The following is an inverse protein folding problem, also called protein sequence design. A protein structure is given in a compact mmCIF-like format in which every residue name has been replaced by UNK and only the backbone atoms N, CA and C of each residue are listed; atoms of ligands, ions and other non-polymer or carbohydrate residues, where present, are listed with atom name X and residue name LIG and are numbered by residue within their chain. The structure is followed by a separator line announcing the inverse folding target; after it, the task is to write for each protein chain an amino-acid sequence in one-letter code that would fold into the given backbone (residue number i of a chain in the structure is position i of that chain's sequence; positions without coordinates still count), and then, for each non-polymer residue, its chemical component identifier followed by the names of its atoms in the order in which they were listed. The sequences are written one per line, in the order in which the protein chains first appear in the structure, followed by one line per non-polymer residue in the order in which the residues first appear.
data_IF_097578882966
#
_entry.id   IF_097578882966
#
_cell.length_a   1.000
_cell.length_b   1.000
_cell.length_c   1.000
_cell.angle_alpha   90.00
_cell.angle_beta   90.00
_cell.angle_gamma   90.00
#
_symmetry.space_group_name_H-M   'P 1'
#
loop_
_entity.id
_entity.type
_entity.pdbx_description
1 polymer ?
#
# COMPACT_ATOMS: atom_id res chain seq x y z
N UNK A 1 10.82 1.37 -9.71
CA UNK A 1 12.52 1.10 -8.86
C UNK A 1 13.73 2.32 -9.60
N UNK A 2 13.33 3.20 -10.57
CA UNK A 2 14.47 4.05 -10.71
C UNK A 2 14.97 5.01 -10.07
N UNK A 3 14.51 5.39 -9.20
CA UNK A 3 15.18 5.75 -7.67
C UNK A 3 15.68 5.15 -6.94
N UNK A 4 15.93 4.22 -7.32
CA UNK A 4 16.90 3.16 -6.38
C UNK A 4 18.15 2.91 -7.40
N UNK A 5 18.47 3.10 -8.78
CA UNK A 5 19.28 2.97 -9.44
C UNK A 5 20.93 3.01 -8.89
N UNK A 6 21.97 2.10 -8.33
CA UNK A 6 21.89 1.12 -9.78
C UNK A 6 21.28 -0.18 -8.82
N UNK A 7 20.96 -0.01 -8.03
CA UNK A 7 20.83 -0.92 -7.13
C UNK A 7 19.32 -2.01 -7.51
N UNK A 8 18.52 -1.57 -8.38
CA UNK A 8 17.71 -1.96 -9.03
C UNK A 8 17.93 -2.24 -10.63
N UNK A 9 18.98 -2.16 -10.96
CA UNK A 9 19.24 -2.28 -12.55
C UNK A 9 18.58 -3.84 -12.77
N UNK A 10 19.53 -4.75 -11.91
CA UNK A 10 19.33 -6.82 -12.12
C UNK A 10 17.82 -6.87 -11.28
N UNK A 11 17.07 -6.61 -10.57
CA UNK A 11 16.53 -6.72 -9.31
C UNK A 11 14.90 -6.13 -8.99
N UNK A 12 13.72 -6.68 -8.98
CA UNK A 12 12.97 -5.81 -8.27
C UNK A 12 13.04 -4.99 -7.16
N UNK A 13 12.83 -4.05 -6.82
CA UNK A 13 13.05 -2.68 -5.58
C UNK A 13 12.73 -3.89 -4.21
N UNK A 14 11.85 -4.94 -4.40
CA UNK A 14 11.71 -5.93 -2.91
C UNK A 14 13.07 -6.52 -2.47
N UNK A 15 13.50 -7.06 -3.92
CA UNK A 15 14.96 -7.64 -3.27
C UNK A 15 16.38 -7.24 -3.02
N UNK A 16 15.83 -5.41 -2.81
CA UNK A 16 17.07 -4.55 -2.40
C UNK A 16 17.65 -5.22 -0.81
N UNK A 17 18.83 -5.40 -0.63
CA UNK A 17 19.00 -5.55 0.78
C UNK A 17 19.27 -4.51 1.42
N UNK A 18 18.64 -4.72 2.83
CA UNK A 18 18.53 -3.90 4.22
C UNK A 18 19.37 -4.24 5.13
N UNK A 19 20.32 -3.90 5.38
CA UNK A 19 21.14 -5.06 6.33
C UNK A 19 21.15 -6.52 6.78
N UNK A 20 21.61 -6.80 5.06
CA UNK A 20 21.87 -8.66 4.88
C UNK A 20 20.46 -9.42 4.45
N UNK A 21 19.83 -8.82 4.73
CA UNK A 21 18.32 -9.34 4.38
C UNK A 21 17.40 -8.45 3.28
N UNK A 22 16.42 -9.18 2.16
CA UNK A 22 16.15 -8.66 1.00
C UNK A 22 14.53 -7.76 1.71
N UNK A 23 14.37 -6.48 1.37
CA UNK A 23 13.00 -6.26 1.95
C UNK A 23 11.88 -7.16 1.92
N UNK A 24 11.68 -7.52 1.00
CA UNK A 24 10.74 -8.99 0.82
C UNK A 24 10.65 -9.96 1.79
N UNK A 25 12.09 -10.26 2.17
CA UNK A 25 12.53 -11.43 3.78
C UNK A 25 11.83 -10.49 4.58
N UNK A 26 12.49 -9.91 4.73
CA UNK A 26 11.79 -8.73 6.24
C UNK A 26 10.40 -8.65 6.31
N UNK A 27 9.46 -8.30 5.12
CA UNK A 27 8.17 -8.27 5.19
C UNK A 27 7.24 -9.65 5.18
N UNK A 28 7.78 -11.02 4.86
CA UNK A 28 7.46 -12.35 5.10
C UNK A 28 7.57 -12.53 6.26
N UNK A 29 8.61 -12.13 7.11
CA UNK A 29 9.13 -12.82 7.90
C UNK A 29 8.10 -12.25 9.20
N UNK A 30 7.94 -10.33 9.11
CA UNK A 30 7.06 -10.04 10.21
C UNK A 30 5.53 -10.87 9.76
N UNK A 31 5.21 -10.72 8.84
CA UNK A 31 3.57 -11.22 8.12
C UNK A 31 3.54 -12.52 9.00
N UNK A 32 4.54 -13.51 8.80
CA UNK A 32 4.92 -15.07 9.33
C UNK A 32 4.55 -14.99 11.12
N UNK A 33 5.44 -14.02 11.53
CA UNK A 33 5.13 -13.64 13.05
C UNK A 33 3.93 -13.31 13.77
N UNK A 34 2.95 -12.71 12.43
CA UNK A 34 1.63 -11.85 12.78
C UNK A 34 0.84 -13.19 12.54
N UNK A 35 1.22 -14.62 12.61
CA UNK A 35 0.17 -15.70 11.92
C UNK A 35 -0.46 -15.89 10.24
N UNK A 36 0.14 -15.46 9.79
CA UNK A 36 0.01 -15.02 8.03
C UNK A 36 0.62 -15.83 7.63
N UNK A 37 0.17 -17.17 6.78
CA UNK A 37 0.94 -17.99 6.24
C UNK A 37 0.53 -18.02 4.77
N UNK A 38 -0.86 -17.23 4.18
CA UNK A 38 -1.74 -17.54 2.51
C UNK A 38 -1.08 -15.88 2.31
N UNK A 39 0.55 -16.08 1.77
CA UNK A 39 1.06 -15.06 1.36
C UNK A 39 1.38 -15.18 -0.18
N UNK A 40 1.03 -14.12 -1.14
CA UNK A 40 0.98 -14.14 -2.68
C UNK A 40 1.53 -12.70 -3.27
N UNK A 41 2.04 -12.74 -3.93
CA UNK A 41 2.75 -11.53 -4.69
C UNK A 41 2.54 -11.36 -6.16
N UNK A 42 1.80 -9.41 -5.64
CA UNK A 42 1.95 -9.40 -7.72
C UNK A 42 2.95 -8.64 -8.17
N UNK A 43 3.87 -9.21 -9.30
CA UNK A 43 4.83 -8.89 -9.37
C UNK A 43 4.42 -8.32 -11.18
N UNK A 44 5.48 -8.14 -11.46
CA UNK A 44 5.86 -7.42 -12.99
C UNK A 44 7.21 -6.79 -13.29
N UNK A 45 8.24 -6.71 -13.13
CA UNK A 45 9.43 -6.52 -13.19
C UNK A 45 10.16 -7.69 -12.54
N UNK A 46 10.80 -8.35 -13.66
CA UNK A 46 11.67 -9.52 -13.09
C UNK A 46 11.03 -10.44 -12.54
N UNK A 47 9.96 -10.82 -12.45
CA UNK A 47 9.85 -11.60 -11.95
C UNK A 47 9.89 -13.14 -11.68
N UNK A 48 10.61 -13.73 -12.38
CA UNK A 48 11.54 -14.86 -12.57
C UNK A 48 12.04 -15.00 -10.82
N UNK A 49 12.39 -13.65 -10.75
CA UNK A 49 13.22 -13.95 -9.11
C UNK A 49 12.46 -14.04 -8.55
N UNK A 50 11.29 -13.59 -8.16
CA UNK A 50 9.99 -13.51 -7.13
C UNK A 50 9.75 -15.44 -6.88
N UNK A 51 9.36 -15.35 -8.41
CA UNK A 51 9.19 -16.87 -8.40
C UNK A 51 9.82 -18.15 -8.24
N UNK A 52 11.67 -17.63 -8.49
CA UNK A 52 12.55 -18.27 -8.27
C UNK A 52 12.69 -18.74 -6.52
N UNK A 53 12.26 -17.71 -5.56
CA UNK A 53 11.82 -17.75 -4.30
C UNK A 53 10.35 -18.79 -3.77
N UNK A 54 9.87 -19.02 -4.78
CA UNK A 54 8.96 -20.23 -4.42
C UNK A 54 7.93 -19.69 -3.84
N UNK A 55 7.44 -18.73 -3.89
CA UNK A 55 5.88 -18.22 -3.85
C UNK A 55 5.13 -17.67 -4.81
N UNK A 56 3.68 -18.15 -4.27
CA UNK A 56 2.46 -17.87 -5.48
C UNK A 56 2.38 -16.13 -5.71
N UNK A 57 2.67 -16.27 -6.61
CA UNK A 57 2.53 -14.65 -7.69
C UNK A 57 1.62 -14.26 -8.63
N UNK A 58 1.36 -13.01 -9.02
CA UNK A 58 0.49 -12.92 -10.40
C UNK A 58 1.10 -12.03 -10.65
N UNK A 59 1.16 -12.03 -12.27
CA UNK A 59 1.83 -11.41 -12.93
C UNK A 59 1.22 -9.84 -13.65
N UNK A 60 1.64 -9.01 -13.34
CA UNK A 60 0.90 -7.60 -13.89
C UNK A 60 2.21 -7.51 -15.20
N UNK A 61 1.63 -7.94 -16.35
CA UNK A 61 2.60 -8.50 -18.00
C UNK A 61 2.56 -6.73 -18.33
N UNK A 62 1.83 -5.77 -17.89
CA UNK A 62 1.89 -4.30 -18.09
C UNK A 62 2.18 -3.17 -17.14
N UNK A 63 3.07 -3.81 -16.56
CA UNK A 63 4.14 -3.34 -15.49
C UNK A 63 4.78 -1.95 -15.47
N UNK A 64 5.15 -1.51 -16.76
CA UNK A 64 5.79 -0.60 -17.38
C UNK A 64 5.19 0.75 -17.54
N UNK A 65 3.36 0.15 -17.93
CA UNK A 65 2.46 1.28 -18.66
C UNK A 65 1.46 1.26 -17.70
N UNK A 66 1.56 0.85 -16.53
CA UNK A 66 0.45 0.85 -15.40
C UNK A 66 1.01 1.01 -14.02
N UNK A 67 0.24 1.20 -13.10
CA UNK A 67 0.32 1.57 -11.77
C UNK A 67 0.06 0.41 -10.44
N UNK A 68 0.37 0.76 -9.56
CA UNK A 68 -0.21 -0.20 -8.30
C UNK A 68 -1.63 -0.40 -7.96
N UNK A 69 -2.47 0.66 -8.57
CA UNK A 69 -3.69 -0.51 -8.40
C UNK A 69 -3.88 -1.84 -9.47
N UNK A 70 -3.93 -1.52 -10.88
CA UNK A 70 -3.18 -2.66 -11.76
C UNK A 70 -2.32 -3.92 -11.02
N UNK A 71 -1.98 -3.26 -10.93
CA UNK A 71 -0.87 -4.24 -10.33
C UNK A 71 -1.82 -5.67 -8.97
N UNK A 72 -2.37 -4.62 -7.98
CA UNK A 72 -2.98 -5.14 -7.22
C UNK A 72 -4.20 -6.33 -8.01
N UNK A 73 -4.99 -5.68 -8.68
CA UNK A 73 -5.99 -5.98 -9.08
C UNK A 73 -5.39 -7.93 -10.07
N UNK A 74 -4.11 -7.60 -10.66
CA UNK A 74 -3.46 -8.69 -11.19
C UNK A 74 -4.09 -10.23 -10.44
N UNK A 75 -4.07 -9.72 -9.14
CA UNK A 75 -3.81 -11.07 -7.95
C UNK A 75 -5.64 -11.27 -7.62
N UNK A 76 -6.74 -10.42 -8.97
CA UNK A 76 -7.71 -10.61 -8.32
C UNK A 76 -8.31 -12.31 -7.89
N UNK A 77 -7.44 -13.49 -8.51
CA UNK A 77 -8.45 -14.89 -8.01
C UNK A 77 -7.58 -14.94 -6.53
N UNK A 78 -6.77 -14.28 -5.91
CA UNK A 78 -6.56 -14.46 -4.62
C UNK A 78 -6.83 -13.67 -3.78
N UNK A 79 -7.39 -12.17 -4.26
CA UNK A 79 -7.94 -11.14 -3.72
C UNK A 79 -9.78 -12.18 -2.99
N UNK A 80 -9.97 -12.88 -4.21
CA UNK A 80 -11.05 -13.33 -3.70
C UNK A 80 -11.67 -14.32 -2.71
N UNK A 81 -10.29 -15.02 -2.25
CA UNK A 81 -10.22 -15.83 -1.04
C UNK A 81 -11.09 -15.78 0.02
N UNK A 82 -11.31 -16.44 0.75
CA UNK A 82 -11.50 -16.21 1.63
C UNK A 82 -10.50 -15.68 3.08
N UNK A 83 -10.87 -14.80 4.01
CA UNK A 83 -10.10 -13.86 5.06
C UNK A 83 -9.95 -12.49 4.57
N UNK A 84 -9.83 -11.76 5.77
CA UNK A 84 -9.42 -10.62 5.68
C UNK A 84 -8.45 -10.48 4.69
N UNK A 85 -8.48 -9.08 4.12
CA UNK A 85 -7.11 -9.15 2.77
C UNK A 85 -6.31 -8.02 3.80
N UNK A 86 -4.74 -8.14 3.76
CA UNK A 86 -3.95 -7.51 3.95
C UNK A 86 -2.90 -6.71 2.46
N UNK A 87 -2.80 -6.08 2.34
CA UNK A 87 -2.17 -5.83 1.18
C UNK A 87 -0.93 -4.55 1.67
N UNK A 88 0.41 -4.85 1.18
CA UNK A 88 1.08 -4.53 1.47
C UNK A 88 1.87 -3.87 0.58
N UNK A 89 2.55 -2.42 0.27
CA UNK A 89 3.96 -2.46 -0.73
C UNK A 89 5.57 -3.09 -0.53
N UNK A 90 5.82 -3.42 -1.89
CA UNK A 90 7.06 -4.12 -1.72
C UNK A 90 7.93 -3.87 -1.43
N UNK A 91 7.94 -2.35 -0.62
CA UNK A 91 9.43 -1.49 -0.72
C UNK A 91 9.04 -0.79 0.98
N UNK A 92 8.50 -1.38 1.50
CA UNK A 92 8.09 -1.17 2.98
C UNK A 92 8.73 -1.85 4.08
N UNK A 93 8.96 -1.53 5.22
CA UNK A 93 9.58 -2.03 6.76
C UNK A 93 9.21 -1.64 7.48
N UNK A 94 8.34 -2.60 8.50
CA UNK A 94 7.54 -2.38 9.26
C UNK A 94 7.82 -3.64 10.56
N UNK A 95 7.31 -3.12 11.90
CA UNK A 95 8.10 -4.03 13.12
C UNK A 95 6.50 -5.00 13.58
N UNK A 96 6.27 -6.11 13.83
CA UNK A 96 5.75 -6.79 13.98
C UNK A 96 4.38 -6.36 15.05
N UNK A 97 4.50 -5.49 15.65
CA UNK A 97 3.45 -4.66 16.40
C UNK A 97 2.67 -3.87 15.82
N UNK A 98 3.29 -3.10 14.42
CA UNK A 98 2.28 -2.32 13.71
C UNK A 98 1.11 -3.51 12.69
N UNK A 99 1.90 -4.35 12.39
CA UNK A 99 1.09 -5.12 11.60
C UNK A 99 -0.07 -5.94 12.41
N UNK A 100 0.46 -6.17 13.71
CA UNK A 100 -0.72 -6.71 15.02
C UNK A 100 -1.76 -5.50 15.14
N UNK A 101 -1.25 -4.35 15.27
CA UNK A 101 -2.19 -2.99 15.19
C UNK A 101 -3.20 -2.55 14.85
N UNK A 102 -2.74 -3.53 12.76
CA UNK A 102 -3.51 -2.93 11.72
C UNK A 102 -4.69 -4.21 12.01
N UNK A 103 -4.25 -5.65 12.00
CA UNK A 103 -4.61 -6.38 12.24
C UNK A 103 -5.63 -6.75 13.19
N UNK A 104 -5.72 -5.99 14.54
CA UNK A 104 -6.60 -5.83 15.44
C UNK A 104 -8.12 -4.83 14.92
N UNK A 105 -8.04 -3.84 14.00
CA UNK A 105 -8.93 -3.04 13.73
C UNK A 105 -10.14 -3.90 12.88
N UNK A 106 -11.44 -3.93 13.21
CA UNK A 106 -12.29 -4.32 12.75
C UNK A 106 -13.30 -3.85 12.00
N UNK A 107 -12.76 -2.70 11.76
CA UNK A 107 -13.48 -1.52 10.18
C UNK A 107 -13.80 -2.15 9.15
N UNK A 108 -14.29 -1.86 7.76
CA UNK A 108 -14.28 -2.28 6.61
C UNK A 108 -13.19 -1.64 6.12
N UNK A 109 -12.41 -0.91 5.85
CA UNK A 109 -11.22 -0.67 5.62
C UNK A 109 -10.14 0.11 6.38
N UNK A 110 -8.78 -0.68 6.61
CA UNK A 110 -7.86 -0.08 7.85
C UNK A 110 -6.28 0.29 7.24
N UNK A 111 -6.11 1.73 7.64
CA UNK A 111 -4.74 2.25 6.88
C UNK A 111 -3.54 2.39 8.08
N UNK A 112 -2.36 1.73 7.83
CA UNK A 112 -1.57 2.35 9.12
C UNK A 112 -1.19 3.58 8.83
N UNK A 113 -1.08 4.41 9.66
CA UNK A 113 -0.93 5.63 9.73
C UNK A 113 0.21 6.08 10.50
N UNK A 114 1.38 6.28 9.79
CA UNK A 114 2.83 7.40 11.12
C UNK A 114 2.24 8.41 11.26
N UNK A 115 2.67 8.99 12.90
CA UNK A 115 2.21 9.95 13.10
C UNK A 115 3.14 10.64 13.20
N UNK A 116 5.05 9.63 13.77
CA UNK A 116 5.90 10.12 13.77
C UNK A 116 6.83 10.42 11.70
N UNK A 117 6.16 10.06 10.70
CA UNK A 117 6.51 10.58 9.29
C UNK A 117 7.47 11.49 9.25
N UNK A 118 7.07 13.21 9.80
CA UNK A 118 7.52 14.31 9.51
C UNK A 118 9.31 13.99 10.21
N UNK A 119 9.63 13.12 11.12
CA UNK A 119 11.30 13.09 11.74
C UNK A 119 11.86 12.31 10.77
N UNK A 120 11.40 11.18 10.29
CA UNK A 120 11.96 10.47 9.08
C UNK A 120 11.90 11.33 7.74
N UNK A 121 10.82 11.97 7.33
CA UNK A 121 10.79 13.01 6.25
C UNK A 121 11.82 13.39 6.13
N UNK A 122 12.29 14.56 7.64
CA UNK A 122 13.11 15.75 7.83
C UNK A 122 14.73 14.96 7.92
N UNK A 123 14.62 13.82 7.92
CA UNK A 123 16.06 13.01 7.42
C UNK A 123 16.70 12.91 5.79
N UNK A 124 15.61 12.70 5.05
CA UNK A 124 15.67 12.24 3.68
C UNK A 124 15.39 13.56 3.27
N UNK A 125 14.55 14.73 3.03
CA UNK A 125 14.19 16.19 2.34
C UNK A 125 14.83 17.20 3.30
N UNK A 126 15.17 18.35 2.59
CA UNK A 126 15.48 19.28 2.81
C UNK A 126 13.60 19.98 3.16
N UNK A 127 12.94 19.82 2.56
CA UNK A 127 11.52 20.08 2.74
C UNK A 127 10.28 19.15 2.69
N UNK A 128 10.21 18.35 4.03
CA UNK A 128 9.45 17.45 3.72
C UNK A 128 7.98 17.37 3.13
N UNK A 129 7.37 19.14 2.65
CA UNK A 129 5.96 19.17 2.24
C UNK A 129 6.43 18.50 0.41
N UNK A 130 7.63 18.55 0.01
CA UNK A 130 7.61 18.10 -1.50
C UNK A 130 7.59 16.63 -1.57
N UNK A 131 7.09 15.63 -0.55
CA UNK A 131 7.24 14.13 -1.04
C UNK A 131 5.74 13.73 0.38
N UNK A 132 5.17 14.41 0.76
CA UNK A 132 4.69 14.17 1.92
C UNK A 132 2.88 14.60 1.11
N UNK A 133 2.32 13.79 1.10
CA UNK A 133 0.90 13.81 0.63
C UNK A 133 -0.32 14.38 1.98
N UNK A 134 -1.48 14.43 1.91
CA UNK A 134 -2.62 15.30 2.71
C UNK A 134 -3.00 13.82 2.85
N UNK A 135 -3.26 13.92 4.58
CA UNK A 135 -4.28 12.87 5.38
C UNK A 135 -5.02 13.55 6.21
N UNK A 136 -6.13 13.61 6.37
CA UNK A 136 -7.41 14.26 7.39
C UNK A 136 -7.83 13.15 7.66
N UNK A 137 -8.21 13.64 8.86
CA UNK A 137 -9.29 12.58 9.32
C UNK A 137 -10.68 13.14 10.48
N UNK A 138 -11.48 12.49 10.65
CA UNK A 138 -12.05 13.30 11.33
C UNK A 138 -11.99 12.80 13.12
N UNK A 139 -12.62 13.23 13.94
CA UNK A 139 -13.38 12.91 15.56
C UNK A 139 -12.82 11.64 16.13
N UNK A 140 -13.15 10.49 14.70
CA UNK A 140 -13.25 9.14 15.15
C UNK A 140 -12.38 8.33 14.45
N UNK A 141 -11.10 9.13 14.01
CA UNK A 141 -9.84 8.66 13.24
C UNK A 141 -10.12 7.64 11.88
N UNK A 142 -11.71 8.39 11.38
CA UNK A 142 -12.02 8.01 9.94
C UNK A 142 -11.38 9.17 8.70
N UNK A 143 -10.81 7.88 7.83
CA UNK A 143 -9.71 9.10 6.63
C UNK A 143 -11.12 9.64 5.85
N UNK A 144 -10.80 10.63 5.91
CA UNK A 144 -11.93 12.28 4.90
C UNK A 144 -10.92 12.33 3.85
N UNK A 145 -9.72 12.99 3.89
CA UNK A 145 -9.13 13.36 2.73
C UNK A 145 -7.57 12.37 2.85
N UNK A 146 -7.02 11.81 1.34
CA UNK A 146 -5.99 11.49 1.44
C UNK A 146 -4.99 11.37 0.05
N UNK A 147 -4.06 11.42 -0.14
CA UNK A 147 -3.24 11.36 -1.29
C UNK A 147 -2.92 12.58 -1.95
N UNK A 148 -3.12 13.95 -1.90
CA UNK A 148 -3.27 15.16 -2.17
C UNK A 148 -1.87 15.32 -2.28
N UNK A 149 -1.58 16.60 -2.89
CA UNK A 149 -0.16 17.52 -2.60
C UNK A 149 -0.69 18.78 -1.93
N UNK A 150 -0.24 18.50 -0.24
CA UNK A 150 -0.17 19.70 0.87
C UNK A 150 0.42 20.29 0.32
N UNK A 151 0.27 21.98 0.58
CA UNK A 151 -0.05 23.28 0.77
C UNK A 151 1.29 23.86 1.67
N UNK A 152 0.87 23.04 2.97
CA UNK A 152 0.85 23.31 4.18
C UNK A 152 0.44 22.05 5.37
N UNK A 153 1.69 22.03 6.57
CA UNK A 153 1.30 21.10 7.60
C UNK A 153 0.18 20.55 7.80
N UNK A 154 -0.86 21.77 8.15
CA UNK A 154 -2.05 21.41 8.52
C UNK A 154 -3.21 20.13 7.96
N UNK A 155 -2.79 20.15 6.69
CA UNK A 155 -3.55 19.12 6.13
C UNK A 155 -2.96 17.61 6.00
N UNK A 156 -1.70 17.72 7.18
CA UNK A 156 -0.88 16.10 7.57
C UNK A 156 -1.15 15.68 8.57
N UNK A 157 -2.16 15.30 9.26
CA UNK A 157 -2.37 14.67 10.41
C UNK A 157 -1.39 13.63 10.63
N UNK A 158 -0.89 12.66 9.57
CA UNK A 158 0.16 11.64 9.63
C UNK A 158 0.17 10.96 8.38
N UNK A 159 1.58 10.28 8.04
CA UNK A 159 1.29 9.41 6.49
C UNK A 159 1.17 8.20 6.33
N UNK A 160 0.38 7.95 5.37
CA UNK A 160 0.10 6.40 4.66
C UNK A 160 1.19 5.67 4.51
N UNK A 161 1.25 4.64 5.27
CA UNK A 161 2.27 3.67 4.93
C UNK A 161 2.91 2.28 3.72
N UNK A 162 1.39 2.47 3.70
CA UNK A 162 1.32 1.48 2.32
C UNK A 162 0.92 -0.12 3.19
N UNK A 163 0.26 -0.07 4.08
CA UNK A 163 0.04 -1.14 4.45
C UNK A 163 -1.66 -1.27 4.74
N UNK A 164 -2.39 -1.97 4.54
CA UNK A 164 -3.67 -1.67 4.04
C UNK A 164 -4.54 -2.80 4.36
N UNK A 165 -5.55 -2.87 5.61
CA UNK A 165 -6.47 -4.31 5.57
C UNK A 165 -8.16 -4.04 5.17
N UNK A 166 -8.67 -4.30 4.35
CA UNK A 166 -10.27 -5.06 4.24
C UNK A 166 -10.50 -6.41 4.29
N UNK A 167 -11.79 -5.97 5.29
CA UNK A 167 -12.47 -7.16 5.88
C UNK A 167 -13.07 -8.52 5.10
N UNK A 168 -13.18 -9.47 5.18
CA UNK A 168 -13.70 -10.11 4.52
C UNK A 168 -14.81 -9.87 3.86
N UNK A 169 -15.73 -9.62 4.81
CA UNK A 169 -17.11 -9.18 4.06
C UNK A 169 -17.10 -8.25 3.09
N UNK A 170 -16.63 -7.48 2.71
CA UNK A 170 -16.44 -6.43 2.14
C UNK A 170 -15.23 -6.43 0.67
N UNK A 171 -14.56 -7.72 0.79
CA UNK A 171 -13.71 -8.27 -0.58
C UNK A 171 -14.73 -8.03 -1.87
N UNK A 172 -15.62 -8.52 -1.57
CA UNK A 172 -16.74 -8.68 -3.44
C UNK A 172 -17.41 -7.13 -3.74
N UNK A 173 -17.81 -6.13 -1.96
CA UNK A 173 -17.95 -4.98 -2.32
C UNK A 173 -16.77 -4.18 -3.36
N UNK A 174 -15.35 -4.54 -2.39
CA UNK A 174 -13.99 -3.91 -2.89
C UNK A 174 -13.91 -4.31 -4.40
N UNK A 175 -14.09 -5.62 -4.81
CA UNK A 175 -13.32 -5.59 -5.94
C UNK A 175 -14.25 -5.39 -7.32
N UNK A 176 -15.81 -5.38 -6.95
CA UNK A 176 -17.16 -4.83 -7.72
C UNK A 176 -16.83 -3.08 -7.66
N UNK A 177 -16.28 -2.83 -6.87
CA UNK A 177 -15.77 -0.98 -6.69
C UNK A 177 -15.05 -0.79 -7.84
N UNK A 178 -14.27 -1.48 -8.11
CA UNK A 178 -12.93 -1.31 -8.93
C UNK A 178 -13.09 -2.01 -10.51
N UNK A 179 -13.98 -2.64 -10.44
CA UNK A 179 -14.40 -2.92 -11.69
C UNK A 179 -15.98 -2.32 -12.68
N UNK A 180 -16.70 -1.44 -11.52
CA UNK A 180 -17.27 -0.48 -11.87
C UNK A 180 -16.75 0.78 -12.03
N UNK A 181 -15.80 1.04 -11.59
CA UNK A 181 -15.18 2.30 -12.41
C UNK A 181 -14.89 3.10 -14.02
N UNK A 182 -14.92 3.97 -14.50
CA UNK A 182 -15.11 4.60 -15.84
C UNK A 182 -13.56 4.33 -16.09
N UNK A 183 -13.26 3.66 -17.17
CA UNK A 183 -11.96 3.35 -17.88
C UNK A 183 -11.38 4.50 -18.48
N UNK A 184 -12.32 5.38 -19.01
CA UNK A 184 -11.93 6.73 -19.72
C UNK A 184 -12.02 8.02 -18.33
N UNK A 185 -12.31 7.65 -17.70
CA UNK A 185 -12.00 9.34 -16.41
C UNK A 185 -10.52 9.40 -16.12
N UNK A 186 -9.90 10.02 -15.77
CA UNK A 186 -9.05 10.78 -15.08
C UNK A 186 -9.16 10.84 -13.68
N UNK A 187 -8.30 10.18 -12.74
CA UNK A 187 -8.31 10.13 -11.31
C UNK A 187 -7.00 10.84 -11.20
N UNK A 188 -7.06 11.63 -10.10
CA UNK A 188 -6.00 12.97 -9.80
C UNK A 188 -5.17 13.32 -11.21
N UNK A 189 -5.65 13.52 -12.34
CA UNK A 189 -4.96 13.57 -13.71
C UNK A 189 -4.40 12.52 -14.55
N UNK A 190 -4.26 11.17 -13.70
CA UNK A 190 -4.36 10.06 -14.58
C UNK A 190 -5.35 9.16 -14.99
N UNK A 191 -4.36 8.17 -15.93
CA UNK A 191 -5.61 7.85 -16.83
C UNK A 191 -6.13 6.29 -15.77
N UNK A 192 -6.83 5.76 -16.36
CA UNK A 192 -7.37 4.43 -15.09
C UNK A 192 -6.03 3.41 -14.84
N UNK A 193 -5.89 3.44 -15.60
CA UNK A 193 -4.12 2.02 -15.70
C UNK A 193 -3.47 2.60 -14.76
N UNK A 194 -2.78 3.87 -14.85
CA UNK A 194 -2.08 4.54 -14.13
C UNK A 194 -2.34 5.35 -12.63
N UNK A 195 -3.71 4.81 -12.13
CA UNK A 195 -4.16 5.39 -11.16
C UNK A 195 -3.41 5.09 -9.83
N UNK A 196 -2.74 5.92 -9.14
CA UNK A 196 -2.46 5.95 -7.62
C UNK A 196 -2.99 4.94 -6.37
N UNK A 197 -2.71 4.33 -5.65
CA UNK A 197 -3.70 3.64 -4.48
C UNK A 197 -4.50 4.62 -3.58
N UNK A 198 -3.66 6.07 -3.29
CA UNK A 198 -4.04 6.90 -2.76
C UNK A 198 -5.58 7.42 -3.21
N UNK A 199 -5.19 7.68 -4.49
CA UNK A 199 -7.14 8.15 -5.39
C UNK A 199 -7.71 7.19 -5.26
N UNK A 200 -7.40 5.96 -5.49
CA UNK A 200 -8.40 5.11 -5.44
C UNK A 200 -9.19 4.48 -3.95
N UNK A 201 -8.08 4.32 -2.85
CA UNK A 201 -8.87 4.88 -1.48
C UNK A 201 -9.74 5.94 -1.25
N UNK A 202 -9.53 7.06 -1.97
CA UNK A 202 -10.26 8.44 -1.53
C UNK A 202 -11.62 7.92 -2.63
N UNK A 203 -11.45 7.62 -3.45
CA UNK A 203 -12.50 7.39 -4.21
C UNK A 203 -13.36 6.45 -3.45
N UNK A 204 -12.94 5.09 -2.27
CA UNK A 204 -13.59 4.41 -2.05
C UNK A 204 -14.45 5.08 -0.99
N UNK A 205 -13.08 6.23 -0.25
CA UNK A 205 -13.95 6.82 1.17
C UNK A 205 -15.20 7.90 0.45
N UNK A 206 -15.02 8.63 -0.77
CA UNK A 206 -15.89 9.29 -1.25
C UNK A 206 -17.52 9.01 -1.62
N UNK A 207 -16.66 7.41 -1.78
CA UNK A 207 -18.52 6.40 -1.87
C UNK A 207 -18.80 5.53 -0.76
N UNK A 208 -18.75 6.58 0.77
CA UNK A 208 -19.18 6.32 1.90
C UNK A 208 -18.36 5.47 2.47
N UNK A 209 -17.28 4.53 2.06
CA UNK A 209 -16.71 3.62 2.76
C UNK A 209 -15.86 3.91 3.99
N UNK A 210 -16.10 3.09 5.18
CA UNK A 210 -15.82 4.09 6.67
C UNK A 210 -14.34 3.15 6.25
N UNK A 211 -12.86 4.53 6.26
CA UNK A 211 -11.76 3.88 6.17
C UNK A 211 -10.92 4.38 7.57
N UNK A 212 -10.77 3.45 8.14
CA UNK A 212 -10.14 3.36 9.89
C UNK A 212 -8.86 4.00 9.28
N UNK A 213 -7.77 5.13 10.13
CA UNK A 213 -6.54 5.17 10.62
C UNK A 213 -6.27 4.42 11.93
N UNK A 214 -5.19 3.48 11.58
CA UNK A 214 -5.04 2.60 12.40
C UNK A 214 -3.11 3.12 12.33
N UNK A 215 -3.33 4.34 13.60
CA UNK A 215 -2.27 4.91 14.47
C UNK A 215 -1.07 4.52 14.54
N UNK A 216 -0.54 4.73 13.71
CA UNK A 216 1.30 3.99 14.53
C UNK A 216 2.16 5.13 15.12
N UNK A 217 3.22 5.11 15.35
CA UNK A 217 4.22 5.56 15.64
C UNK A 217 5.45 5.15 15.16
N UNK A 218 6.69 5.83 14.39
CA UNK A 218 7.49 5.17 13.64
C UNK A 218 6.91 3.90 12.93
N UNK A 219 6.03 3.78 12.04
CA UNK A 219 5.51 3.17 11.41
C UNK A 219 6.16 2.68 10.00
N UNK A 220 7.25 2.98 9.68
CA UNK A 220 8.50 2.89 8.89
C UNK A 220 9.71 2.25 8.90
#
# INVERSE_FOLDING_TARGET
GTRLRPLTNNKPKCLVPLLGKSLLERQVNTIKQCGIDDIHIATGYRSDQIEALGFATSINSRFDSTNMVESLFSALSFIEKEGDLIIAYGDIVYEQENLETLLASDDEIALMIDLKWRDLWSLRLENPLDDAETLVMDEHNYVTELGKKPDSYERIQGQYTGLIKIRSNKIAEFVKFYQLLDRNALYDGKDFDNMYMTSFLQLLINSGWKTKAVLVENGW
#
